data_IF_793197353676
#
_entry.id   IF_793197353676
#
_cell.length_a   1.000
_cell.length_b   1.000
_cell.length_c   1.000
_cell.angle_alpha   90.00
_cell.angle_beta   90.00
_cell.angle_gamma   90.00
#
_symmetry.space_group_name_H-M   'P 1'
#
loop_
_entity.id
_entity.type
_entity.pdbx_description
1 polymer ?
#
# COMPACT_ATOMS: atom_id res chain seq x y z
N UNK A 1 -20.50 75.72 8.38
CA UNK A 1 -21.44 74.92 9.27
C UNK A 1 -22.50 74.25 8.29
N UNK A 2 -22.27 72.95 8.19
CA UNK A 2 -21.61 71.70 9.17
C UNK A 2 -20.57 70.76 8.18
N UNK A 3 -19.83 70.51 8.70
CA UNK A 3 -18.72 69.55 7.88
C UNK A 3 -19.18 67.96 8.40
N UNK A 4 -19.30 67.02 7.21
CA UNK A 4 -19.48 65.76 7.31
C UNK A 4 -18.11 65.33 6.66
N UNK A 5 -17.51 64.58 8.13
CA UNK A 5 -16.34 64.30 8.02
C UNK A 5 -16.48 62.94 7.46
N UNK A 6 -16.06 62.40 6.12
CA UNK A 6 -15.76 61.19 5.07
C UNK A 6 -14.78 60.55 5.97
N UNK A 7 -15.65 59.88 7.08
CA UNK A 7 -14.03 58.96 7.83
C UNK A 7 -13.54 57.70 7.45
N UNK A 8 -12.74 57.75 6.60
CA UNK A 8 -11.64 56.57 6.05
C UNK A 8 -11.39 55.28 7.41
N UNK A 9 -12.21 54.70 7.24
CA UNK A 9 -12.07 53.65 8.06
C UNK A 9 -11.32 52.15 7.51
N UNK A 10 -10.01 52.94 7.71
CA UNK A 10 -8.84 51.99 7.33
C UNK A 10 -9.44 50.33 7.71
N UNK A 11 -10.06 49.80 6.75
CA UNK A 11 -10.32 48.43 6.97
C UNK A 11 -8.98 47.73 7.27
N UNK A 12 -9.16 46.63 8.65
CA UNK A 12 -7.82 46.30 9.03
C UNK A 12 -7.22 44.96 8.23
N UNK A 13 -6.02 45.34 8.30
CA UNK A 13 -4.58 44.50 7.29
C UNK A 13 -4.86 43.27 7.32
N UNK A 14 -5.25 42.36 8.26
CA UNK A 14 -5.34 41.34 8.17
C UNK A 14 -6.54 40.89 7.26
N UNK A 15 -7.47 41.65 6.70
CA UNK A 15 -8.15 41.24 4.91
C UNK A 15 -7.03 40.86 3.90
N UNK A 16 -6.07 41.33 4.25
CA UNK A 16 -5.21 41.59 2.78
C UNK A 16 -4.18 39.61 3.08
N UNK A 17 -4.10 39.16 4.35
CA UNK A 17 -3.37 38.09 4.80
C UNK A 17 -4.76 36.70 4.55
N UNK A 18 -5.57 36.95 4.58
CA UNK A 18 -6.57 35.96 4.94
C UNK A 18 -6.65 35.23 3.71
N UNK A 19 -6.46 35.76 2.85
CA UNK A 19 -5.97 34.51 1.52
C UNK A 19 -5.04 34.10 1.09
N UNK A 20 -4.03 34.37 1.19
CA UNK A 20 -2.31 33.56 1.77
C UNK A 20 -2.98 32.24 2.93
N UNK A 21 -3.47 32.93 3.78
CA UNK A 21 -3.81 32.13 5.18
C UNK A 21 -4.50 30.66 4.70
N UNK A 22 -5.84 30.88 4.22
CA UNK A 22 -6.60 29.79 3.62
C UNK A 22 -6.17 29.06 2.88
N UNK A 23 -5.30 29.52 1.72
CA UNK A 23 -4.49 28.44 0.67
C UNK A 23 -3.41 27.97 1.56
N UNK A 24 -2.64 28.44 2.36
CA UNK A 24 -1.43 27.69 3.15
C UNK A 24 -1.98 26.43 4.11
N UNK A 25 -3.88 26.92 4.45
CA UNK A 25 -4.06 25.50 5.63
C UNK A 25 -4.93 24.70 4.85
N UNK A 26 -5.07 24.64 3.46
CA UNK A 26 -5.05 23.94 2.59
C UNK A 26 -4.11 23.34 2.59
N UNK A 27 -3.00 23.51 2.34
CA UNK A 27 -1.67 22.91 1.75
C UNK A 27 -1.16 22.02 3.51
N UNK A 28 -1.25 22.95 4.34
CA UNK A 28 -0.92 22.40 5.49
C UNK A 28 -2.03 21.05 5.92
N UNK A 29 -3.13 20.92 5.16
CA UNK A 29 -4.21 20.12 5.70
C UNK A 29 -3.72 19.01 4.87
N UNK A 30 -3.10 18.78 3.79
CA UNK A 30 -2.82 17.80 2.49
C UNK A 30 -1.73 16.62 3.48
N UNK A 31 -0.92 17.75 4.37
CA UNK A 31 0.62 17.12 5.07
C UNK A 31 0.65 16.44 6.57
N UNK A 32 -0.88 17.13 7.15
CA UNK A 32 -0.84 16.93 8.52
C UNK A 32 -0.92 15.39 8.77
N UNK A 33 -1.21 14.41 8.05
CA UNK A 33 -1.10 12.76 8.61
C UNK A 33 0.61 12.77 9.18
N UNK A 34 1.18 12.66 7.69
CA UNK A 34 2.52 12.14 7.86
C UNK A 34 3.66 13.30 9.05
N UNK A 35 2.79 15.01 9.09
CA UNK A 35 4.01 15.16 10.47
C UNK A 35 3.23 14.68 11.47
N UNK A 36 2.00 14.38 11.81
CA UNK A 36 1.65 13.40 13.36
C UNK A 36 2.44 12.40 13.36
N UNK A 37 2.65 11.54 12.20
CA UNK A 37 3.05 10.38 12.54
C UNK A 37 4.68 9.92 12.73
N UNK A 38 5.38 11.14 12.32
CA UNK A 38 6.76 11.34 12.40
C UNK A 38 6.96 12.35 13.54
N UNK A 39 6.22 12.51 14.16
CA UNK A 39 5.89 13.70 15.69
C UNK A 39 5.83 11.87 16.48
N UNK A 40 5.09 11.04 16.03
CA UNK A 40 4.27 9.98 16.92
C UNK A 40 6.01 8.92 17.01
N UNK A 41 7.31 9.52 16.20
CA UNK A 41 8.47 8.60 16.28
C UNK A 41 8.81 7.53 14.79
N UNK A 42 7.37 7.90 13.38
CA UNK A 42 7.51 6.92 12.85
C UNK A 42 8.74 7.51 11.80
N UNK A 43 9.60 6.59 10.90
CA UNK A 43 10.51 7.57 10.25
C UNK A 43 9.78 7.96 8.90
N UNK A 44 10.20 8.77 7.93
CA UNK A 44 9.68 9.07 6.76
C UNK A 44 8.94 7.81 6.23
N UNK A 45 9.66 7.05 5.47
CA UNK A 45 8.94 6.32 4.43
C UNK A 45 7.67 5.73 5.69
N UNK A 46 7.56 5.49 6.30
CA UNK A 46 6.07 5.02 6.84
C UNK A 46 5.33 6.02 7.74
N UNK A 47 6.22 7.40 7.73
CA UNK A 47 5.06 8.69 8.19
C UNK A 47 4.26 9.11 6.23
N UNK A 48 4.95 8.39 5.44
CA UNK A 48 4.20 9.05 4.27
C UNK A 48 3.26 7.65 3.51
N UNK A 49 3.86 6.45 3.81
CA UNK A 49 3.51 5.22 3.50
C UNK A 49 1.52 5.02 3.34
N UNK A 50 1.01 5.88 4.28
CA UNK A 50 -0.47 6.16 4.28
C UNK A 50 -1.13 7.14 3.00
N UNK A 51 -0.38 7.62 2.70
CA UNK A 51 -0.33 8.82 1.67
C UNK A 51 -0.45 8.41 0.09
N UNK A 52 0.91 7.08 -0.03
CA UNK A 52 1.00 6.33 -0.89
C UNK A 52 -0.22 5.90 -1.20
N UNK A 53 -0.33 4.49 -0.45
CA UNK A 53 -1.30 3.59 -0.22
C UNK A 53 -2.82 4.60 -0.74
N UNK A 54 -3.21 5.27 -0.10
CA UNK A 54 -4.37 6.14 -0.18
C UNK A 54 -4.43 6.50 -1.80
N UNK A 55 -3.17 7.32 -2.66
CA UNK A 55 -2.92 7.72 -3.97
C UNK A 55 -3.10 6.64 -5.26
N UNK A 56 -2.48 5.51 -4.54
CA UNK A 56 -2.36 4.22 -5.42
C UNK A 56 -4.44 3.87 -5.47
N UNK A 57 -4.70 3.40 -4.55
CA UNK A 57 -6.34 3.27 -4.08
C UNK A 57 -7.30 4.49 -5.08
N UNK A 58 -6.95 5.73 -4.75
CA UNK A 58 -7.76 6.81 -5.80
C UNK A 58 -7.29 6.34 -7.44
N UNK A 59 -6.29 6.19 -7.37
CA UNK A 59 -6.05 6.21 -8.86
C UNK A 59 -6.55 5.02 -9.60
N UNK A 60 -6.64 3.64 -8.65
CA UNK A 60 -7.32 2.42 -9.45
C UNK A 60 -8.78 2.72 -9.23
N UNK A 61 -9.37 3.46 -8.22
CA UNK A 61 -10.86 3.83 -8.57
C UNK A 61 -11.32 4.56 -9.49
N UNK A 62 -9.93 5.86 -9.98
CA UNK A 62 -10.25 6.64 -11.06
C UNK A 62 -10.24 6.14 -12.81
N UNK A 63 -9.67 4.72 -12.70
CA UNK A 63 -9.11 3.76 -13.50
C UNK A 63 -10.63 2.85 -13.77
N UNK A 64 -11.20 2.48 -12.56
CA UNK A 64 -12.41 1.61 -13.03
C UNK A 64 -13.70 2.38 -13.03
N UNK A 65 -13.64 4.03 -12.50
CA UNK A 65 -14.85 4.61 -12.70
C UNK A 65 -14.15 5.92 -13.77
N UNK A 66 -13.84 5.71 -14.93
CA UNK A 66 -13.53 6.78 -15.89
C UNK A 66 -14.44 7.25 -16.24
N UNK A 67 -15.86 6.79 -16.83
CA UNK A 67 -16.96 7.22 -16.90
C UNK A 67 -17.37 8.59 -15.88
N UNK A 68 -17.45 8.10 -14.81
CA UNK A 68 -17.74 9.21 -13.13
C UNK A 68 -17.04 10.00 -13.44
N UNK A 69 -15.27 9.70 -13.51
CA UNK A 69 -14.62 11.11 -13.79
C UNK A 69 -14.59 12.02 -14.76
N UNK A 70 -14.92 11.70 -16.18
CA UNK A 70 -15.52 12.34 -17.04
C UNK A 70 -16.98 13.25 -16.83
N UNK A 71 -17.78 12.67 -16.11
CA UNK A 71 -19.25 13.53 -15.91
C UNK A 71 -18.71 14.59 -14.92
N UNK A 72 -17.74 14.10 -13.62
CA UNK A 72 -17.70 14.90 -12.60
C UNK A 72 -17.09 16.27 -13.31
N UNK A 73 -16.14 15.98 -14.30
CA UNK A 73 -14.99 17.04 -14.94
C UNK A 73 -16.19 17.76 -15.40
N UNK A 74 -16.84 17.51 -16.44
CA UNK A 74 -18.00 18.23 -17.12
C UNK A 74 -19.17 18.73 -15.91
N UNK A 75 -19.23 18.63 -15.04
CA UNK A 75 -20.00 18.97 -13.91
C UNK A 75 -19.18 20.69 -13.80
N UNK A 76 -17.99 20.10 -13.45
CA UNK A 76 -17.03 21.25 -12.88
C UNK A 76 -16.75 22.10 -13.31
N UNK A 77 -16.34 21.84 -15.10
CA UNK A 77 -15.92 22.50 -15.84
C UNK A 77 -16.90 23.48 -16.29
N UNK A 78 -18.47 23.58 -16.48
CA UNK A 78 -19.80 23.91 -16.52
C UNK A 78 -20.19 25.09 -15.43
N UNK A 79 -19.98 24.25 -14.87
CA UNK A 79 -19.75 25.45 -13.08
C UNK A 79 -18.59 26.46 -13.48
N UNK A 80 -17.71 26.16 -13.33
CA UNK A 80 -17.02 27.23 -13.96
C UNK A 80 -17.35 28.10 -14.83
N UNK A 81 -17.82 27.83 -16.03
CA UNK A 81 -18.25 28.47 -16.85
C UNK A 81 -18.95 29.62 -16.51
N UNK A 82 -20.46 28.99 -15.91
CA UNK A 82 -20.95 29.77 -15.70
C UNK A 82 -20.74 30.98 -14.77
N UNK A 83 -19.74 30.58 -13.85
CA UNK A 83 -19.14 31.29 -12.68
C UNK A 83 -18.41 32.71 -13.75
N UNK A 84 -17.68 32.07 -14.52
CA UNK A 84 -16.65 33.15 -15.39
C UNK A 84 -17.80 33.95 -16.24
N UNK A 85 -19.07 33.67 -16.95
CA UNK A 85 -20.29 34.52 -16.97
C UNK A 85 -20.75 35.74 -15.92
N UNK A 86 -20.64 34.88 -15.14
CA UNK A 86 -21.49 35.87 -13.85
C UNK A 86 -20.16 37.06 -13.90
N UNK A 87 -19.00 36.56 -13.44
CA UNK A 87 -17.65 37.66 -13.41
C UNK A 87 -17.87 38.38 -14.56
N UNK A 88 -17.69 38.29 -15.80
CA UNK A 88 -18.01 39.26 -16.88
C UNK A 88 -19.06 40.41 -16.82
N UNK A 89 -20.30 39.46 -16.50
CA UNK A 89 -21.25 40.61 -16.32
C UNK A 89 -20.82 41.34 -14.55
N UNK A 90 -19.73 41.32 -14.41
CA UNK A 90 -19.66 42.21 -12.98
C UNK A 90 -20.17 41.43 -11.40
N UNK A 91 -20.75 40.23 -11.71
CA UNK A 91 -20.95 39.84 -10.55
C UNK A 91 -20.00 38.86 -9.88
N UNK A 92 -18.89 39.47 -9.20
CA UNK A 92 -18.13 38.10 -8.71
C UNK A 92 -18.72 37.23 -7.73
N UNK A 93 -17.60 36.31 -7.45
CA UNK A 93 -18.30 35.05 -6.71
C UNK A 93 -18.79 35.46 -5.56
N UNK A 94 -19.47 34.56 -4.49
CA UNK A 94 -19.34 35.45 -2.94
C UNK A 94 -18.27 34.79 -2.28
N UNK A 95 -18.14 35.38 -1.19
CA UNK A 95 -17.05 35.84 -0.61
C UNK A 95 -16.68 34.52 0.14
N UNK A 96 -18.09 33.23 0.99
CA UNK A 96 -17.48 31.83 1.27
C UNK A 96 -17.20 31.36 -0.49
N UNK A 97 -17.68 31.13 -0.99
CA UNK A 97 -17.07 30.03 -2.15
C UNK A 97 -15.72 30.65 -2.65
N UNK A 98 -15.53 31.50 -2.53
CA UNK A 98 -13.98 31.79 -3.37
C UNK A 98 -13.40 31.63 -1.73
N UNK A 99 -13.28 31.72 -0.93
CA UNK A 99 -12.67 31.22 0.53
C UNK A 99 -12.42 29.85 0.38
N UNK A 100 -13.37 29.11 0.29
CA UNK A 100 -13.50 27.28 0.27
C UNK A 100 -13.04 27.18 -0.75
N UNK A 101 -12.86 27.43 -1.60
CA UNK A 101 -11.85 27.47 -3.17
C UNK A 101 -10.47 27.46 -3.05
N UNK A 102 -10.08 28.89 -1.76
CA UNK A 102 -9.33 28.73 -2.09
C UNK A 102 -8.02 28.16 -1.30
N UNK A 103 -9.05 27.15 0.00
CA UNK A 103 -8.72 26.38 0.61
C UNK A 103 -8.26 25.05 -0.10
N UNK A 104 -9.69 24.93 -0.88
CA UNK A 104 -9.50 23.54 -1.64
C UNK A 104 -8.05 23.63 -2.99
N UNK A 105 -7.88 24.59 -3.60
CA UNK A 105 -6.74 24.77 -4.10
C UNK A 105 -5.26 24.79 -3.75
N UNK A 106 -5.18 25.16 -2.17
CA UNK A 106 -4.33 25.01 -1.25
C UNK A 106 -4.11 23.29 -1.15
N UNK A 107 -5.14 22.71 -0.62
CA UNK A 107 -5.35 21.37 -0.33
C UNK A 107 -5.05 20.22 -1.47
N UNK A 108 -5.36 20.80 -2.73
CA UNK A 108 -4.90 20.14 -4.52
C UNK A 108 -3.76 20.15 -4.53
N UNK A 109 -3.37 21.37 -4.42
CA UNK A 109 -1.53 21.90 -4.96
C UNK A 109 -0.69 20.78 -3.72
N UNK A 110 -0.76 20.71 -2.39
CA UNK A 110 -0.41 19.99 -1.49
C UNK A 110 -0.31 18.44 -1.68
N UNK A 111 -1.56 17.84 -2.11
CA UNK A 111 -1.46 16.64 -2.79
C UNK A 111 -0.93 16.56 -4.10
N UNK A 112 -0.73 17.43 -5.01
CA UNK A 112 0.34 17.63 -6.11
C UNK A 112 1.39 17.40 -6.03
N UNK A 113 1.82 17.89 -4.43
CA UNK A 113 3.03 17.65 -4.30
C UNK A 113 4.15 16.76 -3.75
N UNK A 114 2.52 16.12 -2.82
CA UNK A 114 3.35 14.56 -2.40
C UNK A 114 3.30 13.55 -3.10
N UNK A 115 1.77 13.54 -4.47
CA UNK A 115 2.13 13.00 -5.42
C UNK A 115 3.46 12.97 -6.78
N UNK A 116 3.33 14.47 -6.86
CA UNK A 116 5.05 14.58 -7.47
C UNK A 116 6.41 13.87 -6.92
N UNK A 117 6.30 14.18 -5.92
CA UNK A 117 7.67 13.17 -4.39
C UNK A 117 7.49 11.50 -4.62
N UNK A 118 6.10 11.53 -4.92
CA UNK A 118 5.73 9.61 -4.95
C UNK A 118 6.27 9.35 -6.53
N UNK A 119 5.64 10.42 -7.51
CA UNK A 119 6.08 10.00 -8.57
C UNK A 119 7.31 9.74 -8.99
N UNK A 120 8.29 10.67 -8.31
CA UNK A 120 9.62 11.12 -8.63
C UNK A 120 10.87 9.42 -8.29
N UNK A 121 10.21 8.58 -6.67
CA UNK A 121 10.24 8.02 -5.87
C UNK A 121 10.38 6.81 -5.81
N UNK A 122 9.13 6.01 -6.20
CA UNK A 122 8.46 5.26 -6.43
C UNK A 122 7.17 4.85 -7.88
N UNK A 123 6.55 6.01 -8.36
CA UNK A 123 5.42 5.78 -9.41
C UNK A 123 6.02 5.61 -10.58
N UNK A 124 7.53 6.27 -10.77
CA UNK A 124 7.49 6.39 -12.11
C UNK A 124 6.81 6.77 -13.49
N UNK A 125 5.78 8.01 -13.39
CA UNK A 125 4.81 8.05 -13.95
C UNK A 125 3.65 7.41 -14.36
N UNK A 126 3.54 6.44 -13.91
CA UNK A 126 2.24 5.15 -13.63
C UNK A 126 1.11 5.59 -14.08
N UNK A 127 0.51 6.49 -13.19
CA UNK A 127 -0.48 6.99 -12.74
C UNK A 127 -0.89 8.16 -13.21
N UNK A 128 -1.20 7.88 -14.78
CA UNK A 128 -1.66 9.64 -15.25
C UNK A 128 -2.64 10.15 -15.52
N UNK A 129 -4.27 9.81 -14.26
CA UNK A 129 -5.39 10.19 -13.96
C UNK A 129 -5.63 10.98 -13.45
N UNK A 130 -4.70 10.46 -11.63
CA UNK A 130 -5.00 11.20 -10.27
C UNK A 130 -4.26 12.49 -10.68
N UNK A 131 -2.90 12.52 -11.29
CA UNK A 131 -2.67 14.33 -11.66
C UNK A 131 -3.66 14.88 -12.62
N UNK A 132 -4.00 14.44 -13.58
CA UNK A 132 -5.49 14.80 -14.25
C UNK A 132 -6.80 15.23 -13.10
N UNK A 133 -7.08 14.44 -12.59
CA UNK A 133 -8.09 14.47 -11.44
C UNK A 133 -7.72 15.78 -11.09
N UNK A 134 -6.39 16.10 -10.27
CA UNK A 134 -6.12 17.51 -9.19
C UNK A 134 -6.03 18.76 -10.24
N UNK A 135 -5.31 18.15 -11.24
CA UNK A 135 -5.55 19.50 -12.56
C UNK A 135 -6.81 19.88 -12.96
N UNK A 136 -7.62 19.31 -12.88
CA UNK A 136 -9.16 19.50 -13.46
C UNK A 136 -9.79 20.15 -12.07
N UNK A 137 -9.68 19.35 -10.78
CA UNK A 137 -10.06 20.33 -9.66
C UNK A 137 -9.24 21.44 -9.66
N UNK A 138 -8.16 22.00 -9.87
CA UNK A 138 -7.35 23.00 -9.53
C UNK A 138 -7.68 24.37 -10.63
N UNK A 139 -7.92 23.69 -11.95
CA UNK A 139 -7.96 24.48 -12.92
C UNK A 139 -9.28 25.28 -13.07
N UNK A 140 -10.59 24.47 -12.81
CA UNK A 140 -12.16 24.72 -12.46
C UNK A 140 -12.14 25.91 -10.93
N UNK A 141 -11.42 25.54 -9.73
CA UNK A 141 -11.00 26.64 -8.42
C UNK A 141 -10.43 28.01 -9.10
N UNK A 142 -9.37 27.88 -9.90
CA UNK A 142 -8.67 29.06 -10.70
C UNK A 142 -9.95 30.10 -11.20
N UNK A 143 -10.37 29.18 -12.23
CA UNK A 143 -11.20 29.83 -12.75
C UNK A 143 -12.62 30.51 -12.09
N UNK A 144 -13.09 29.85 -11.35
CA UNK A 144 -14.23 30.25 -10.28
C UNK A 144 -13.08 31.93 -9.30
N UNK A 145 -12.10 31.52 -9.20
CA UNK A 145 -11.82 32.48 -8.34
C UNK A 145 -11.55 33.98 -9.13
N UNK A 146 -10.46 33.48 -10.03
CA UNK A 146 -9.41 34.88 -10.91
C UNK A 146 -10.28 35.29 -12.21
N UNK A 147 -10.98 34.25 -12.60
CA UNK A 147 -11.60 34.04 -14.08
C UNK A 147 -10.75 33.43 -14.91
N UNK A 148 -10.91 34.28 -16.71
CA UNK A 148 -9.79 33.69 -17.27
C UNK A 148 -8.75 34.34 -17.05
N UNK A 149 -7.41 33.86 -17.99
CA UNK A 149 -6.31 34.67 -17.99
C UNK A 149 -6.31 36.08 -18.69
N UNK A 150 -5.82 36.81 -18.60
CA UNK A 150 -6.03 38.44 -18.79
C UNK A 150 -4.36 38.44 -18.19
N UNK A 151 -4.55 39.77 -19.51
CA UNK A 151 -2.66 40.44 -19.20
C UNK A 151 -2.85 41.16 -17.74
N UNK A 152 -1.89 40.77 -17.21
CA UNK A 152 -2.02 42.04 -15.87
C UNK A 152 -1.80 43.41 -15.47
N UNK A 153 -2.94 43.83 -15.22
CA UNK A 153 -3.18 45.53 -14.88
C UNK A 153 -1.88 46.27 -14.58
N UNK A 154 -1.10 47.34 -15.41
CA UNK A 154 0.13 47.59 -15.06
C UNK A 154 -0.23 48.65 -13.96
N UNK A 155 -1.35 48.52 -13.02
CA UNK A 155 -1.60 49.82 -12.08
C UNK A 155 -0.80 49.63 -10.66
N UNK A 156 -0.59 48.81 -10.28
CA UNK A 156 0.40 48.58 -9.25
C UNK A 156 1.67 46.35 -9.37
N UNK A 157 2.56 47.17 -8.70
CA UNK A 157 3.76 45.72 -9.02
C UNK A 157 2.76 44.75 -8.95
N UNK A 158 2.02 44.52 -7.10
CA UNK A 158 1.31 43.61 -6.36
C UNK A 158 0.48 43.04 -7.37
N UNK A 159 -0.15 44.19 -8.44
CA UNK A 159 -1.43 43.34 -9.38
C UNK A 159 -0.74 42.75 -10.51
N UNK A 160 0.28 43.16 -10.84
CA UNK A 160 0.82 42.18 -12.02
C UNK A 160 1.12 41.03 -11.78
N UNK A 161 2.35 41.00 -10.45
CA UNK A 161 2.94 39.59 -9.66
C UNK A 161 1.73 38.71 -9.58
N UNK A 162 0.84 39.03 -8.86
CA UNK A 162 -1.07 38.10 -9.07
C UNK A 162 -1.22 37.52 -10.36
N UNK A 163 -1.27 38.94 -11.44
CA UNK A 163 -1.60 38.55 -12.72
C UNK A 163 -1.16 37.48 -13.46
N UNK A 164 0.73 37.70 -13.04
CA UNK A 164 1.48 36.87 -13.56
C UNK A 164 1.24 35.25 -12.90
N UNK A 165 1.19 35.28 -11.65
CA UNK A 165 0.99 34.05 -10.77
C UNK A 165 -0.28 33.36 -11.24
N UNK A 166 -0.93 34.00 -11.65
CA UNK A 166 -2.88 33.29 -12.03
C UNK A 166 -2.69 32.46 -13.40
N UNK A 167 -2.07 33.46 -13.80
CA UNK A 167 -1.62 32.71 -15.58
C UNK A 167 -0.73 31.22 -15.30
N UNK A 168 0.22 31.55 -14.70
CA UNK A 168 1.29 30.26 -14.25
C UNK A 168 0.24 29.22 -13.61
N UNK A 169 -0.55 29.43 -13.04
CA UNK A 169 -0.94 28.80 -12.18
C UNK A 169 -2.20 27.97 -13.01
N UNK A 170 -2.67 28.30 -14.06
CA UNK A 170 -4.17 28.11 -14.91
C UNK A 170 -2.82 27.34 -16.10
N UNK A 171 -1.85 27.92 -16.23
CA UNK A 171 -1.15 26.76 -17.30
C UNK A 171 -0.34 25.52 -16.92
N UNK A 172 -0.20 25.95 -15.63
CA UNK A 172 0.03 24.81 -15.04
C UNK A 172 -0.72 23.40 -14.53
N UNK A 173 -2.33 24.30 -14.06
CA UNK A 173 -2.84 22.97 -14.02
C UNK A 173 -3.87 22.60 -15.59
N UNK A 174 -3.70 23.53 -16.72
CA UNK A 174 -4.01 22.97 -18.15
C UNK A 174 -3.42 21.69 -18.13
N UNK A 175 -1.48 21.91 -18.14
CA UNK A 175 -0.68 20.94 -18.27
C UNK A 175 -0.85 19.81 -17.65
N UNK A 176 -1.29 19.92 -16.46
CA UNK A 176 -1.76 18.16 -15.13
C UNK A 176 -2.81 17.74 -16.03
N UNK A 177 -3.56 18.17 -16.84
CA UNK A 177 -4.59 17.53 -17.44
C UNK A 177 -4.61 16.85 -18.67
N UNK A 178 -3.61 17.71 -19.77
CA UNK A 178 -3.43 16.82 -20.91
C UNK A 178 -3.03 15.72 -21.34
N UNK A 179 -2.26 14.93 -20.02
CA UNK A 179 -1.95 13.62 -20.21
C UNK A 179 -2.98 12.89 -19.87
N UNK A 180 -3.82 13.31 -19.42
CA UNK A 180 -4.54 11.95 -19.09
C UNK A 180 -6.42 12.24 -19.92
N UNK A 181 -6.02 13.44 -21.00
CA UNK A 181 -7.10 13.65 -21.97
C UNK A 181 -7.25 12.58 -22.58
N UNK A 182 -6.35 11.46 -23.51
CA UNK A 182 -6.20 10.70 -24.28
C UNK A 182 -6.31 9.41 -23.56
N UNK A 183 -6.46 9.31 -22.18
CA UNK A 183 -6.92 8.46 -21.32
C UNK A 183 -8.55 7.93 -21.09
N UNK A 184 -9.05 9.27 -20.62
CA UNK A 184 -10.44 9.58 -20.40
C UNK A 184 -11.35 9.30 -21.91
N UNK A 185 -10.89 9.21 -23.31
CA UNK A 185 -11.21 9.65 -23.75
C UNK A 185 -10.98 7.65 -24.75
N UNK A 186 -10.46 7.50 -24.48
CA UNK A 186 -9.85 5.40 -24.92
C UNK A 186 -8.75 5.42 -25.93
N UNK A 187 -8.15 6.56 -25.91
CA UNK A 187 -7.17 6.39 -26.90
C UNK A 187 -5.64 6.15 -26.10
N UNK A 188 -5.58 6.23 -25.22
CA UNK A 188 -4.36 5.95 -24.67
C UNK A 188 -4.28 4.31 -24.31
N UNK A 189 -2.94 3.95 -24.48
CA UNK A 189 -2.99 2.36 -24.10
C UNK A 189 -3.48 2.04 -22.60
N UNK A 190 -4.52 0.84 -22.48
CA UNK A 190 -4.74 1.09 -21.59
C UNK A 190 -4.24 -0.73 -21.03
N UNK A 191 -3.68 -0.96 -19.90
CA UNK A 191 -3.62 -2.30 -18.86
C UNK A 191 -4.35 -3.49 -20.30
N UNK A 192 -3.54 -4.57 -20.06
CA UNK A 192 -4.51 -5.92 -20.90
C UNK A 192 -6.00 -5.86 -20.02
N UNK A 193 -6.67 -6.25 -20.08
CA UNK A 193 -8.12 -7.31 -19.84
C UNK A 193 -7.01 -8.06 -18.34
N UNK A 194 -8.15 -8.16 -17.59
CA UNK A 194 -7.80 -9.40 -16.42
C UNK A 194 -7.83 -10.49 -17.09
N UNK A 195 -6.53 -11.61 -17.07
CA UNK A 195 -6.24 -12.58 -17.55
C UNK A 195 -7.26 -13.72 -16.74
N UNK A 196 -8.35 -14.61 -17.41
CA UNK A 196 -8.86 -15.51 -16.92
C UNK A 196 -8.15 -16.47 -16.09
N UNK A 197 -6.90 -17.17 -16.36
CA UNK A 197 -6.04 -17.94 -15.78
C UNK A 197 -4.64 -17.33 -15.59
N UNK A 198 -3.82 -17.68 -14.48
CA UNK A 198 -2.56 -16.95 -14.48
C UNK A 198 -2.46 -15.55 -14.13
N UNK A 199 -1.39 -14.99 -13.74
CA UNK A 199 -0.96 -14.27 -12.97
C UNK A 199 -1.47 -13.15 -13.18
N UNK A 200 -2.37 -12.72 -12.10
CA UNK A 200 -3.38 -11.27 -12.18
C UNK A 200 -4.67 -11.44 -12.46
N UNK A 201 -5.20 -12.67 -12.30
CA UNK A 201 -6.79 -13.10 -13.05
C UNK A 201 -7.47 -12.99 -11.85
N UNK A 202 -8.55 -13.39 -11.21
CA UNK A 202 -9.27 -13.51 -9.82
C UNK A 202 -8.66 -14.69 -9.01
N UNK A 203 -8.96 -14.51 -7.83
CA UNK A 203 -8.32 -15.56 -7.08
C UNK A 203 -9.67 -17.05 -7.13
N UNK A 204 -10.67 -17.22 -7.74
CA UNK A 204 -11.73 -18.17 -7.54
C UNK A 204 -11.20 -19.47 -8.48
N UNK A 205 -11.72 -20.19 -7.87
CA UNK A 205 -13.28 -20.52 -7.89
C UNK A 205 -13.44 -20.80 -6.32
N UNK A 206 -12.70 -21.01 -5.85
CA UNK A 206 -13.54 -21.25 -4.55
C UNK A 206 -13.27 -20.46 -3.23
N UNK A 207 -14.59 -19.81 -2.30
CA UNK A 207 -14.67 -18.72 -1.26
C UNK A 207 -13.51 -20.09 -0.04
N UNK A 208 -13.42 -18.94 0.50
CA UNK A 208 -12.37 -18.83 1.58
C UNK A 208 -12.66 -18.67 2.95
N UNK A 209 -12.13 -19.58 3.84
CA UNK A 209 -11.84 -19.48 5.38
C UNK A 209 -10.92 -18.96 6.31
N UNK A 210 -10.87 -18.32 7.13
CA UNK A 210 -9.54 -17.96 7.65
C UNK A 210 -9.58 -18.56 9.05
N UNK A 211 -8.71 -19.50 9.85
CA UNK A 211 -8.60 -19.09 11.83
C UNK A 211 -7.23 -18.78 11.83
N UNK A 212 -7.51 -18.78 13.11
CA UNK A 212 -6.05 -17.67 14.04
C UNK A 212 -5.90 -18.58 14.73
N UNK A 213 -4.16 -19.10 14.60
CA UNK A 213 -3.94 -20.03 15.57
C UNK A 213 -2.73 -19.84 16.35
N UNK A 214 -2.50 -19.15 17.91
CA UNK A 214 -1.35 -18.83 18.35
C UNK A 214 -0.67 -20.23 18.66
N UNK A 215 0.94 -20.05 18.43
CA UNK A 215 1.84 -21.18 18.99
C UNK A 215 2.39 -20.67 20.46
N UNK A 216 2.70 -21.92 21.09
CA UNK A 216 3.71 -21.72 22.24
C UNK A 216 5.14 -20.82 21.94
N UNK A 217 5.56 -19.51 21.74
CA UNK A 217 7.20 -18.99 21.70
C UNK A 217 8.17 -19.69 22.49
N UNK A 218 9.04 -20.19 21.93
CA UNK A 218 10.14 -20.72 22.64
C UNK A 218 10.59 -19.73 23.65
N UNK A 219 10.83 -20.09 24.49
CA UNK A 219 11.30 -19.43 25.58
C UNK A 219 12.25 -18.38 25.51
N UNK A 220 13.30 -18.79 25.36
CA UNK A 220 14.76 -18.08 24.49
C UNK A 220 14.63 -17.19 23.12
N UNK A 221 13.84 -17.39 22.75
CA UNK A 221 13.03 -16.15 21.73
C UNK A 221 12.12 -15.20 22.40
N UNK A 222 11.23 -15.49 23.01
CA UNK A 222 10.52 -14.67 23.65
C UNK A 222 10.85 -13.85 24.83
N UNK A 223 12.36 -14.35 25.18
CA UNK A 223 12.84 -13.19 26.23
C UNK A 223 13.90 -12.29 25.38
N UNK A 224 14.01 -12.48 24.08
CA UNK A 224 15.10 -10.99 23.06
C UNK A 224 13.77 -10.37 22.04
N UNK A 225 12.43 -10.61 22.35
CA UNK A 225 11.50 -9.80 21.88
C UNK A 225 12.14 -8.30 21.56
N UNK A 226 11.91 -7.61 21.69
CA UNK A 226 12.03 -5.93 21.51
C UNK A 226 10.30 -5.02 21.29
N UNK A 227 10.50 -4.43 22.17
CA UNK A 227 8.72 -3.65 22.96
C UNK A 227 8.03 -3.76 21.61
N UNK A 228 8.74 -3.28 20.37
CA UNK A 228 7.50 -2.91 19.32
C UNK A 228 6.91 -4.68 18.93
N UNK A 229 6.89 -5.64 19.29
CA UNK A 229 6.56 -6.83 19.10
C UNK A 229 6.15 -7.40 20.05
N UNK A 230 6.80 -7.48 21.39
CA UNK A 230 6.32 -7.55 22.76
C UNK A 230 4.35 -8.13 23.01
N UNK A 231 3.56 -7.21 22.58
CA UNK A 231 2.29 -7.38 22.40
C UNK A 231 1.47 -8.57 21.24
N UNK A 232 2.27 -8.78 20.80
CA UNK A 232 2.03 -9.50 19.86
C UNK A 232 1.76 -10.94 20.07
N UNK A 233 0.77 -11.78 19.86
CA UNK A 233 0.35 -13.30 19.93
C UNK A 233 0.51 -14.02 18.55
N UNK A 234 1.85 -13.96 18.25
CA UNK A 234 2.43 -15.08 17.25
C UNK A 234 1.75 -16.03 16.79
N UNK A 235 1.35 -16.10 15.87
CA UNK A 235 -0.01 -17.05 15.28
C UNK A 235 0.48 -18.14 13.76
N UNK A 236 -0.10 -18.63 13.75
CA UNK A 236 -0.48 -19.29 12.50
C UNK A 236 -2.26 -19.19 11.98
N UNK A 237 -1.66 -18.37 10.74
CA UNK A 237 -3.28 -18.10 10.07
C UNK A 237 -3.46 -19.22 9.10
N UNK A 238 -4.62 -19.97 9.83
CA UNK A 238 -4.72 -21.05 8.07
C UNK A 238 -5.97 -20.65 7.37
N UNK A 239 -5.79 -20.46 6.42
CA UNK A 239 -6.67 -20.28 5.39
C UNK A 239 -7.30 -20.97 4.56
N UNK A 240 -8.91 -21.82 4.07
CA UNK A 240 -8.59 -22.89 3.33
C UNK A 240 -9.70 -22.45 2.61
N UNK A 241 -9.62 -23.41 1.30
CA UNK A 241 -10.37 -23.56 0.28
C UNK A 241 -11.72 -24.14 1.10
N UNK A 242 -13.14 -23.61 0.87
CA UNK A 242 -14.46 -23.89 0.63
C UNK A 242 -14.38 -25.10 0.18
N UNK A 243 -14.50 -26.28 0.71
CA UNK A 243 -14.59 -27.48 -0.50
C UNK A 243 -16.81 -28.12 -0.76
N UNK A 244 -16.92 -28.28 -1.66
CA UNK A 244 -18.07 -29.08 -1.78
C UNK A 244 -18.22 -30.88 -1.89
N UNK A 245 -18.58 -31.36 -1.28
CA UNK A 245 -18.99 -32.72 -1.05
C UNK A 245 -18.86 -33.45 -2.25
N UNK A 246 -19.22 -32.33 -3.06
CA UNK A 246 -19.28 -33.49 -4.91
C UNK A 246 -17.73 -33.27 -5.62
N UNK A 247 -16.83 -32.63 -4.93
CA UNK A 247 -15.62 -32.64 -5.63
C UNK A 247 -14.97 -33.92 -5.37
N UNK A 248 -13.92 -34.52 -6.64
CA UNK A 248 -13.40 -35.82 -6.67
C UNK A 248 -12.02 -35.44 -5.82
N UNK A 249 -11.91 -34.81 -4.96
CA UNK A 249 -10.53 -34.81 -4.39
C UNK A 249 -10.09 -35.25 -3.40
N UNK A 250 -8.63 -35.87 -2.77
CA UNK A 250 -8.81 -37.30 -1.64
C UNK A 250 -8.02 -35.52 -1.19
N UNK A 251 -7.38 -34.97 -1.17
CA UNK A 251 -6.12 -34.31 -0.84
C UNK A 251 -6.16 -32.93 -1.75
N UNK A 252 -5.54 -31.87 -0.81
CA UNK A 252 -5.16 -30.07 -1.63
C UNK A 252 -3.65 -30.19 -1.29
N UNK A 253 -2.72 -29.16 -2.21
CA UNK A 253 -1.27 -29.10 -1.46
C UNK A 253 -1.58 -28.20 -0.63
N UNK A 254 -0.42 -27.86 0.29
CA UNK A 254 -0.05 -27.10 1.24
C UNK A 254 1.03 -25.53 0.71
N UNK A 255 0.30 -24.18 1.41
CA UNK A 255 1.35 -23.09 1.00
C UNK A 255 1.74 -23.10 2.40
N UNK A 256 3.22 -22.24 2.51
CA UNK A 256 3.84 -21.94 4.05
C UNK A 256 4.03 -20.49 3.37
N UNK A 257 3.44 -18.99 3.96
CA UNK A 257 3.92 -17.70 3.69
C UNK A 257 4.41 -17.11 4.67
N UNK A 258 5.90 -16.52 4.56
CA UNK A 258 6.16 -15.69 5.41
C UNK A 258 6.30 -14.29 5.79
N UNK A 259 6.01 -13.32 6.41
CA UNK A 259 6.37 -12.16 6.16
C UNK A 259 7.71 -11.20 6.03
N UNK A 260 7.80 -10.29 5.98
CA UNK A 260 8.91 -9.52 5.80
C UNK A 260 9.36 -8.88 7.42
N UNK A 261 10.09 -8.34 7.40
CA UNK A 261 10.23 -7.53 8.47
C UNK A 261 9.54 -6.13 9.25
N UNK A 262 9.00 -6.40 10.48
CA UNK A 262 8.27 -5.01 10.77
C UNK A 262 6.73 -5.02 11.07
N UNK A 263 6.33 -6.17 9.85
CA UNK A 263 4.85 -6.15 9.47
C UNK A 263 4.48 -7.69 9.77
N UNK A 264 4.40 -8.02 10.58
CA UNK A 264 3.90 -9.58 11.06
C UNK A 264 2.15 -9.74 10.73
N UNK A 265 1.48 -8.74 9.97
CA UNK A 265 0.15 -8.03 9.72
C UNK A 265 -0.49 -9.36 8.49
N UNK A 266 -1.30 -10.41 8.99
CA UNK A 266 -2.13 -11.26 7.75
C UNK A 266 -2.47 -10.21 6.63
N UNK A 267 -3.16 -9.07 7.04
CA UNK A 267 -4.21 -8.14 5.86
C UNK A 267 -2.62 -7.63 5.06
N UNK A 268 -1.62 -7.23 5.50
CA UNK A 268 -1.09 -7.09 3.86
C UNK A 268 -0.09 -8.13 2.90
N UNK A 269 -0.65 -9.28 3.31
CA UNK A 269 -0.46 -10.43 2.32
C UNK A 269 -1.59 -11.07 1.98
N UNK A 270 -2.95 -10.54 2.03
CA UNK A 270 -4.24 -11.42 1.89
C UNK A 270 -4.49 -11.93 0.33
N UNK A 271 -3.61 -10.47 -0.74
CA UNK A 271 -3.34 -10.81 -2.08
C UNK A 271 -2.67 -12.47 -2.43
N UNK A 272 -1.69 -12.48 -2.49
CA UNK A 272 -1.36 -14.04 -1.62
C UNK A 272 -2.14 -15.10 -1.55
N UNK A 273 -2.16 -14.57 -0.27
CA UNK A 273 -3.19 -15.90 0.28
C UNK A 273 -4.47 -16.50 -0.45
N UNK A 274 -5.13 -15.05 -0.43
CA UNK A 274 -7.09 -15.16 -1.33
C UNK A 274 -6.14 -15.78 -2.57
N UNK A 275 -5.44 -15.50 -3.35
CA UNK A 275 -5.26 -16.16 -4.44
C UNK A 275 -5.10 -17.64 -4.56
N UNK A 276 -3.45 -18.21 -3.65
CA UNK A 276 -3.58 -19.69 -3.78
C UNK A 276 -4.64 -20.02 -2.74
N UNK A 277 -4.96 -19.63 -1.84
CA UNK A 277 -6.72 -20.37 -0.90
C UNK A 277 -7.68 -20.69 -1.94
N UNK A 278 -8.16 -19.62 -2.64
CA UNK A 278 -9.27 -19.54 -3.73
C UNK A 278 -8.93 -20.74 -4.79
N UNK A 279 -7.82 -21.51 -4.51
CA UNK A 279 -7.20 -22.09 -6.28
C UNK A 279 -7.25 -23.68 -5.74
N UNK A 280 -7.60 -23.94 -4.10
CA UNK A 280 -8.06 -25.16 -3.67
C UNK A 280 -6.08 -25.56 -3.18
N UNK A 281 -5.71 -24.33 -2.12
CA UNK A 281 -4.18 -25.14 -1.93
C UNK A 281 -5.05 -24.17 -0.18
N UNK A 282 -4.13 -25.17 0.98
CA UNK A 282 -4.42 -24.67 1.87
C UNK A 282 -3.18 -23.81 1.92
N UNK A 283 -3.53 -22.71 2.93
CA UNK A 283 -2.32 -21.53 3.03
C UNK A 283 -1.93 -21.10 4.48
N UNK A 284 -1.41 -21.39 4.91
CA UNK A 284 -0.46 -21.49 6.12
C UNK A 284 0.81 -19.81 6.29
N UNK A 285 -0.32 -18.95 6.74
CA UNK A 285 0.76 -17.76 7.13
C UNK A 285 1.24 -17.91 8.45
N UNK A 286 2.54 -17.70 8.18
CA UNK A 286 3.53 -18.30 10.26
C UNK A 286 3.61 -16.91 10.04
N UNK A 287 3.68 -16.34 11.24
CA UNK A 287 4.04 -15.25 11.81
C UNK A 287 5.32 -15.70 13.39
N UNK A 288 6.65 -14.62 12.77
CA UNK A 288 7.79 -15.05 13.54
C UNK A 288 8.20 -13.79 14.02
N UNK A 289 9.00 -13.40 15.20
CA UNK A 289 9.49 -12.38 15.14
C UNK A 289 10.75 -11.82 14.61
N UNK A 290 10.20 -10.60 14.19
CA UNK A 290 11.35 -9.93 13.64
C UNK A 290 12.00 -9.19 13.79
N UNK A 291 11.45 -7.93 15.05
CA UNK A 291 12.49 -7.27 16.28
C UNK A 291 12.75 -7.99 17.26
N UNK A 292 13.74 -8.55 17.35
CA UNK A 292 14.53 -9.30 18.05
C UNK A 292 15.96 -9.12 18.49
N UNK A 293 16.65 -9.16 19.69
CA UNK A 293 17.44 -8.39 20.23
C UNK A 293 18.45 -9.28 20.63
N UNK A 294 19.00 -10.22 19.97
CA UNK A 294 19.78 -11.76 20.57
C UNK A 294 21.08 -11.20 21.29
N UNK A 295 21.69 -11.81 21.80
CA UNK A 295 23.37 -11.81 22.69
C UNK A 295 24.21 -11.93 21.88
N UNK A 296 24.71 -10.86 21.41
CA UNK A 296 26.03 -11.49 20.24
C UNK A 296 27.33 -11.79 21.17
N UNK A 297 28.16 -13.57 20.76
CA UNK A 297 28.67 -13.74 21.20
C UNK A 297 30.24 -12.91 20.80
N UNK A 298 30.79 -13.71 22.45
CA UNK A 298 32.34 -12.41 22.03
C UNK A 298 33.42 -12.68 21.58
N UNK A 299 33.53 -11.95 20.63
CA UNK A 299 34.48 -11.84 19.03
C UNK A 299 33.76 -12.28 17.85
N UNK A 300 32.56 -12.20 17.45
CA UNK A 300 31.54 -12.50 16.73
C UNK A 300 32.31 -11.65 15.33
N UNK A 301 32.75 -12.23 14.42
CA UNK A 301 32.60 -10.69 13.01
C UNK A 301 31.50 -10.90 12.45
N UNK A 302 30.82 -10.23 12.25
CA UNK A 302 29.64 -10.26 11.22
C UNK A 302 30.53 -10.14 10.14
N UNK A 303 29.57 -11.60 9.33
CA UNK A 303 29.80 -11.57 8.15
C UNK A 303 28.54 -11.39 7.09
N UNK A 304 28.36 -10.51 6.32
CA UNK A 304 27.29 -10.13 5.29
C UNK A 304 28.07 -10.57 3.83
N UNK A 305 27.89 -11.72 2.93
CA UNK A 305 28.12 -12.54 1.49
C UNK A 305 27.26 -12.85 0.91
N UNK A 306 26.82 -12.39 -0.23
CA UNK A 306 25.98 -12.77 -1.02
C UNK A 306 24.56 -13.25 -0.79
N UNK A 307 24.23 -11.69 0.37
CA UNK A 307 22.44 -12.05 0.80
C UNK A 307 22.48 -12.90 2.17
N UNK A 308 23.55 -13.07 2.58
CA UNK A 308 23.75 -14.04 3.43
C UNK A 308 24.61 -13.81 5.02
N UNK A 309 23.83 -13.89 6.05
CA UNK A 309 24.94 -13.30 7.69
C UNK A 309 24.59 -14.66 8.16
N UNK A 310 25.84 -14.24 9.27
CA UNK A 310 26.16 -15.42 10.62
C UNK A 310 25.66 -14.30 11.55
N UNK A 311 24.86 -13.62 11.40
CA UNK A 311 24.44 -13.00 12.92
C UNK A 311 23.37 -14.14 13.29
N UNK A 312 23.07 -13.75 14.80
CA UNK A 312 22.56 -14.73 15.88
C UNK A 312 20.95 -15.15 15.78
N UNK A 313 20.70 -13.77 15.38
CA UNK A 313 18.92 -13.43 15.11
C UNK A 313 18.47 -14.57 13.83
N UNK A 314 19.20 -15.51 13.32
CA UNK A 314 18.94 -16.28 12.38
C UNK A 314 18.15 -17.53 12.85
N UNK A 315 18.88 -17.83 14.23
CA UNK A 315 18.85 -18.97 14.99
C UNK A 315 17.59 -19.01 15.63
N UNK A 316 17.16 -17.93 16.71
CA UNK A 316 16.40 -17.53 17.35
C UNK A 316 14.84 -17.26 16.10
N UNK A 317 14.95 -16.93 15.48
CA UNK A 317 14.30 -16.96 13.92
C UNK A 317 13.71 -17.95 13.97
N UNK A 318 14.64 -19.04 13.76
CA UNK A 318 14.18 -20.41 13.33
C UNK A 318 13.52 -21.25 14.41
N UNK A 319 13.96 -20.99 15.42
CA UNK A 319 13.23 -21.53 16.71
C UNK A 319 11.56 -21.27 16.44
N UNK A 320 11.79 -20.09 16.33
CA UNK A 320 9.68 -19.52 16.45
C UNK A 320 9.36 -20.04 15.19
N UNK A 321 9.81 -20.07 13.52
CA UNK A 321 9.55 -20.82 12.75
C UNK A 321 9.39 -22.44 12.87
N UNK A 322 10.11 -22.98 13.42
CA UNK A 322 9.53 -24.66 13.46
C UNK A 322 8.75 -24.42 14.63
N UNK A 323 8.35 -23.84 15.55
CA UNK A 323 7.63 -23.97 16.58
C UNK A 323 5.76 -23.59 15.54
N UNK A 324 5.96 -22.48 14.64
CA UNK A 324 4.71 -22.13 14.11
C UNK A 324 4.41 -23.72 13.12
N UNK A 325 5.12 -24.24 12.73
CA UNK A 325 5.21 -24.99 11.89
C UNK A 325 4.96 -26.68 12.20
N UNK A 326 5.26 -26.39 13.99
CA UNK A 326 4.66 -27.85 14.36
C UNK A 326 3.69 -27.51 15.09
N UNK A 327 2.54 -26.06 14.87
CA UNK A 327 1.73 -25.54 14.82
C UNK A 327 0.73 -26.28 13.90
N UNK A 328 1.01 -25.78 12.92
CA UNK A 328 0.54 -26.14 11.41
C UNK A 328 0.56 -27.91 11.11
N UNK A 329 1.47 -28.62 11.45
CA UNK A 329 1.32 -29.99 11.69
C UNK A 329 0.25 -30.51 12.38
N UNK A 330 0.23 -30.28 13.81
CA UNK A 330 -0.79 -30.29 14.87
C UNK A 330 -2.22 -29.86 14.70
N UNK A 331 -2.14 -29.15 13.88
CA UNK A 331 -3.57 -28.46 13.44
C UNK A 331 -4.25 -28.59 11.96
N UNK A 332 -3.99 -29.72 11.33
CA UNK A 332 -4.30 -29.44 9.98
C UNK A 332 -3.27 -30.96 9.07
N UNK A 333 -2.19 -31.06 9.51
CA UNK A 333 -1.81 -32.33 8.58
C UNK A 333 -1.79 -34.16 9.56
N UNK A 334 -2.24 -33.84 10.46
CA UNK A 334 -1.88 -35.37 11.46
C UNK A 334 -3.72 -35.98 11.63
N UNK A 335 -3.95 -37.04 11.50
CA UNK A 335 -4.90 -37.82 11.79
C UNK A 335 -6.38 -37.32 12.47
N UNK A 336 -5.80 -36.98 13.68
CA UNK A 336 -6.51 -35.64 14.56
C UNK A 336 -6.69 -34.18 13.97
N UNK A 337 -6.58 -33.44 13.22
CA UNK A 337 -7.00 -32.59 13.16
C UNK A 337 -8.17 -31.48 13.54
N UNK A 338 -7.79 -30.07 13.49
CA UNK A 338 -8.51 -29.35 14.20
C UNK A 338 -10.09 -29.06 13.52
N UNK A 339 -10.96 -29.10 14.64
CA UNK A 339 -12.02 -28.77 13.53
C UNK A 339 -12.40 -27.77 12.51
N UNK A 340 -11.66 -26.55 12.64
CA UNK A 340 -11.91 -25.74 11.52
C UNK A 340 -11.49 -25.94 10.18
N UNK A 341 -10.38 -27.47 10.51
CA UNK A 341 -10.55 -27.88 8.98
C UNK A 341 -11.40 -28.63 8.04
N UNK A 342 -11.84 -29.59 8.94
CA UNK A 342 -12.89 -30.17 8.65
C UNK A 342 -14.20 -29.65 8.61
N UNK A 343 -14.28 -28.52 8.80
CA UNK A 343 -15.45 -27.55 8.53
C UNK A 343 -15.14 -26.92 6.92
N UNK A 344 -13.70 -26.77 6.67
CA UNK A 344 -13.96 -26.18 5.26
C UNK A 344 -13.39 -27.63 4.42
N UNK A 345 -12.79 -28.10 4.50
CA UNK A 345 -12.81 -29.38 3.70
C UNK A 345 -13.09 -30.60 3.65
N UNK A 346 -14.47 -31.04 4.71
CA UNK A 346 -14.75 -32.16 4.94
C UNK A 346 -13.72 -33.38 5.05
N UNK A 347 -13.87 -34.11 4.39
CA UNK A 347 -12.72 -35.72 4.43
C UNK A 347 -11.71 -35.21 3.83
N UNK A 348 -11.41 -34.22 2.83
CA UNK A 348 -10.22 -33.75 1.92
C UNK A 348 -9.10 -33.57 2.69
N UNK A 349 -8.38 -34.50 2.58
CA UNK A 349 -6.76 -33.76 3.50
C UNK A 349 -5.94 -33.06 2.86
N UNK A 350 -4.75 -32.15 3.92
CA UNK A 350 -3.80 -31.61 3.16
C UNK A 350 -2.72 -32.34 3.02
N UNK A 351 -1.84 -32.66 1.72
CA UNK A 351 -0.98 -33.17 1.15
C UNK A 351 0.27 -32.58 1.08
N UNK A 352 1.01 -32.44 2.21
CA UNK A 352 2.11 -31.54 2.39
C UNK A 352 3.30 -32.05 1.81
N UNK A 353 3.63 -33.29 0.77
CA UNK A 353 4.02 -33.45 -0.05
C UNK A 353 3.63 -32.90 -1.49
N UNK A 354 2.95 -32.35 -1.49
CA UNK A 354 2.93 -31.01 -2.69
C UNK A 354 2.97 -29.38 -1.90
N UNK A 355 4.04 -28.72 -1.95
CA UNK A 355 4.55 -27.97 -1.24
C UNK A 355 4.99 -26.33 -2.28
N UNK A 356 4.00 -25.31 -1.58
CA UNK A 356 4.07 -23.90 -2.12
C UNK A 356 5.19 -22.95 -1.35
N UNK A 357 6.42 -22.88 -0.95
CA UNK A 357 7.23 -21.57 0.14
C UNK A 357 7.30 -20.57 -0.40
N UNK A 358 7.09 -19.36 0.16
CA UNK A 358 7.16 -18.43 -0.04
C UNK A 358 7.61 -17.12 0.73
N UNK A 359 7.79 -16.16 0.63
CA UNK A 359 7.51 -14.93 1.44
C UNK A 359 8.21 -13.68 0.74
N UNK A 360 8.19 -12.16 1.15
CA UNK A 360 8.59 -11.27 0.62
C UNK A 360 9.57 -10.48 2.10
N UNK A 361 10.52 -9.92 1.75
CA UNK A 361 12.02 -9.08 2.03
C UNK A 361 12.22 -10.34 3.23
N UNK A 362 12.46 -10.47 4.44
CA UNK A 362 12.87 -11.24 5.69
C UNK A 362 12.27 -12.71 5.49
N UNK A 363 10.63 -12.35 5.46
CA UNK A 363 9.92 -13.44 4.68
C UNK A 363 10.90 -14.60 3.39
N UNK A 364 10.68 -13.70 2.72
CA UNK A 364 11.63 -14.49 1.18
C UNK A 364 13.40 -14.81 1.44
N UNK A 365 14.09 -14.31 2.49
CA UNK A 365 14.79 -14.98 2.97
C UNK A 365 14.80 -16.57 4.19
N UNK A 366 13.99 -15.83 4.99
CA UNK A 366 13.34 -17.35 5.36
C UNK A 366 12.79 -18.49 5.13
N UNK A 367 12.41 -18.37 3.57
CA UNK A 367 12.39 -19.39 3.10
C UNK A 367 13.08 -20.36 3.17
N UNK A 368 14.21 -20.13 3.21
CA UNK A 368 15.41 -21.23 3.16
C UNK A 368 15.27 -21.91 4.26
N UNK A 369 14.78 -21.24 5.51
CA UNK A 369 14.57 -21.63 7.03
C UNK A 369 13.35 -22.45 6.97
N UNK A 370 12.11 -22.37 6.07
CA UNK A 370 10.67 -23.11 6.26
C UNK A 370 11.24 -23.92 4.94
N UNK A 371 12.42 -23.64 4.19
CA UNK A 371 12.59 -25.15 3.82
C UNK A 371 13.24 -26.42 3.76
N UNK A 372 14.31 -25.73 4.90
CA UNK A 372 14.82 -26.74 5.84
C UNK A 372 14.19 -27.81 7.07
N UNK A 373 13.06 -26.60 7.89
CA UNK A 373 12.55 -27.47 8.61
C UNK A 373 11.09 -28.13 7.60
N UNK A 374 10.88 -27.31 6.62
CA UNK A 374 9.78 -28.94 6.10
C UNK A 374 10.11 -29.93 5.43
N UNK A 375 12.11 -29.88 5.29
CA UNK A 375 12.18 -30.94 4.29
C UNK A 375 12.75 -32.08 5.07
N UNK A 376 12.98 -31.58 6.91
CA UNK A 376 13.06 -32.57 7.51
C UNK A 376 11.93 -33.64 8.42
N UNK A 377 10.71 -32.41 7.94
CA UNK A 377 9.21 -33.37 8.74
C UNK A 377 8.78 -33.90 7.13
N UNK A 378 9.69 -34.19 5.89
CA UNK A 378 9.48 -34.71 4.77
C UNK A 378 8.10 -33.95 4.06
N UNK A 379 8.06 -32.67 4.30
CA UNK A 379 6.95 -31.95 3.70
C UNK A 379 7.93 -31.43 2.23
N UNK A 380 7.49 -31.30 0.86
CA UNK A 380 7.61 -30.94 -0.38
C UNK A 380 8.80 -32.24 -1.11
N UNK A 381 7.81 -33.19 -0.69
CA UNK A 381 8.94 -34.39 -1.41
C UNK A 381 8.54 -34.96 -2.71
N UNK A 382 7.50 -34.75 -3.28
CA UNK A 382 7.17 -34.70 -4.57
C UNK A 382 7.34 -33.72 -5.62
N UNK A 383 6.28 -32.71 -5.50
CA UNK A 383 6.31 -31.46 -6.08
C UNK A 383 7.06 -29.87 -4.67
N UNK A 384 7.48 -29.40 -5.22
CA UNK A 384 8.17 -27.86 -4.70
C UNK A 384 8.19 -26.87 -5.30
N UNK A 385 7.09 -26.02 -4.86
CA UNK A 385 7.62 -24.13 -5.20
C UNK A 385 8.41 -23.47 -4.45
N UNK A 386 9.29 -22.71 -4.96
CA UNK A 386 10.12 -21.79 -3.54
C UNK A 386 9.42 -20.62 -4.46
N UNK A 387 9.00 -19.41 -4.01
CA UNK A 387 9.19 -18.01 -4.07
C UNK A 387 9.58 -16.79 -3.26
N UNK A 388 10.72 -16.61 -3.71
CA UNK A 388 11.51 -15.39 -3.04
C UNK A 388 11.54 -14.10 -3.53
N UNK A 389 10.44 -13.36 -3.21
CA UNK A 389 10.22 -11.79 -3.64
C UNK A 389 11.04 -10.93 -2.61
N UNK A 390 12.65 -10.21 -3.35
CA UNK A 390 13.14 -10.08 -2.69
C UNK A 390 13.51 -9.74 -1.41
N UNK A 391 14.03 -10.86 -1.37
CA UNK A 391 14.79 -11.60 -0.38
C UNK A 391 15.82 -10.42 0.44
N UNK A 392 15.93 -10.59 1.73
CA UNK A 392 16.82 -9.78 2.46
C UNK A 392 17.94 -10.42 2.65
N UNK A 393 17.92 -10.99 3.87
CA UNK A 393 19.19 -12.03 4.72
C UNK A 393 19.37 -12.81 5.15
N UNK A 394 19.49 -14.00 4.47
CA UNK A 394 19.60 -15.24 4.78
C UNK A 394 20.70 -15.59 5.49
N UNK A 395 20.65 -17.04 6.61
CA UNK A 395 21.50 -17.44 7.35
C UNK A 395 22.63 -18.06 6.77
N UNK A 396 23.57 -17.92 6.97
CA UNK A 396 24.81 -18.89 6.42
C UNK A 396 25.48 -20.09 7.39
N UNK A 397 24.93 -20.21 8.52
CA UNK A 397 25.13 -20.91 9.66
C UNK A 397 24.57 -22.57 8.53
N UNK A 398 25.73 -23.26 8.89
CA UNK A 398 25.37 -25.01 8.42
C UNK A 398 24.06 -25.19 8.89
N UNK A 399 23.72 -25.61 10.02
CA UNK A 399 23.13 -26.00 10.53
C UNK A 399 21.13 -25.55 10.27
N UNK A 400 21.37 -24.25 9.39
CA UNK A 400 20.24 -23.78 8.79
C UNK A 400 20.40 -23.57 7.45
N UNK A 401 21.36 -24.44 6.96
CA UNK A 401 20.91 -24.56 4.76
C UNK A 401 20.09 -25.83 4.89
N UNK A 402 19.02 -25.89 3.88
CA UNK A 402 18.48 -27.12 3.64
C UNK A 402 19.30 -27.82 2.72
N UNK A 403 18.68 -29.03 2.84
CA UNK A 403 19.63 -30.11 1.97
C UNK A 403 19.19 -30.24 0.84
N UNK A 404 19.47 -29.07 0.32
CA UNK A 404 18.83 -29.57 -1.16
C UNK A 404 18.92 -30.36 -2.28
N UNK A 405 19.99 -31.44 -1.90
CA UNK A 405 19.71 -32.91 -2.28
C UNK A 405 19.00 -33.59 -2.60
N UNK A 406 17.37 -32.99 -1.48
CA UNK A 406 16.27 -33.73 -1.41
C UNK A 406 15.00 -33.06 -2.03
N UNK A 407 15.66 -31.82 -2.76
CA UNK A 407 14.69 -31.31 -3.59
C UNK A 407 13.85 -32.29 -4.53
N UNK A 408 12.19 -32.37 -4.80
CA UNK A 408 12.50 -33.27 -6.09
C UNK A 408 12.39 -33.00 -7.00
N UNK A 409 12.39 -33.83 -8.41
CA UNK A 409 13.01 -33.31 -9.60
C UNK A 409 11.66 -32.40 -10.04
N UNK A 410 10.38 -32.33 -9.60
CA UNK A 410 9.31 -31.58 -9.72
C UNK A 410 9.55 -30.47 -8.81
N UNK A 411 10.71 -29.66 -9.19
CA UNK A 411 10.99 -28.53 -8.18
C UNK A 411 11.62 -26.87 -8.86
N UNK A 412 10.60 -25.85 -8.88
CA UNK A 412 10.35 -24.88 -9.20
C UNK A 412 11.13 -23.48 -8.62
N UNK A 413 11.88 -23.06 -8.92
CA UNK A 413 12.51 -21.52 -7.96
C UNK A 413 12.36 -20.25 -8.87
N UNK A 414 11.39 -19.37 -8.07
CA UNK A 414 11.13 -18.08 -8.85
C UNK A 414 11.90 -16.92 -8.05
#
# INVERSE_FOLDING_TARGET
MEEAVDTLVERPSWHRFLNPILFGSGLMASVIQPIFLLASGKDVNDAIWPHAYRALQATMFLRDQLTLMFFISLILFFSSAASIKNQMSGKPPHQITRRILLFISGLTTGFLILYFLLDVFYLRGAFLLLPTAYGIILLCCLFVIGGLPRLPERTSKTKVFAGIGHILAIFFAAWLVMPGIPAMIGIAPSPPDVPIVGYGSSPGPFETTMTVHPYEMPQMVGEIIMDDEQDIDFSVYLTLPELTPELPLDSIPLALLSHGWGYPVYEEYTDWISYLAARGIAVAFVQYPSHIDPPIPEGLKGIDVEGASNYPHHEYRAMAIAAALDTVQNLALNESRHPSVDAALGNVTINPSHLWIGGHSLGGAYTFVQLYESMERGWGNETLFVNIESGWTRPNQAQLQPNLSRMPDDTMVH
#
